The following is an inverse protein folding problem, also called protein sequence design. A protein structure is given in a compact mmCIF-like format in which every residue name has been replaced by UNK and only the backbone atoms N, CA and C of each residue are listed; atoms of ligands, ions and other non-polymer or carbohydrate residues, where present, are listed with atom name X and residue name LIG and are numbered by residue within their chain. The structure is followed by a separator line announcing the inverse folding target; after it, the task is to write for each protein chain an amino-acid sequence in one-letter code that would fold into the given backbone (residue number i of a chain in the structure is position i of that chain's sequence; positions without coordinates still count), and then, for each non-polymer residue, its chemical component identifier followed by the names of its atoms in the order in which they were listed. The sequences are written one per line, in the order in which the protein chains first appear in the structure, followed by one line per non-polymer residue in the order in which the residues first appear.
data_IF_527214172492
#
_entry.id   IF_527214172492
#
_cell.length_a   1.000
_cell.length_b   1.000
_cell.length_c   1.000
_cell.angle_alpha   90.00
_cell.angle_beta   90.00
_cell.angle_gamma   90.00
#
_symmetry.space_group_name_H-M   'P 1'
#
loop_
_entity.id
_entity.type
_entity.pdbx_description
1 polymer ?
#
# COMPACT_ATOMS: atom_id res chain seq x y z
N UNK A 1 1.50 -9.87 16.16
CA UNK A 1 1.30 -10.55 15.23
C UNK A 1 0.59 -9.82 13.88
N UNK A 2 1.61 -9.67 13.30
CA UNK A 2 0.81 -8.96 12.13
C UNK A 2 -0.28 -9.42 11.33
N UNK A 3 -1.66 -9.79 11.38
CA UNK A 3 -2.49 -9.86 10.79
C UNK A 3 -2.05 -10.94 9.31
N UNK A 4 -2.23 -11.90 9.10
CA UNK A 4 -2.15 -11.92 7.51
C UNK A 4 -3.20 -11.87 6.67
N UNK A 5 -2.98 -10.67 5.87
CA UNK A 5 -4.05 -9.77 4.86
C UNK A 5 -3.85 -10.64 3.75
N UNK A 6 -5.25 -10.86 3.35
CA UNK A 6 -5.65 -11.48 1.60
C UNK A 6 -4.37 -10.97 0.84
N UNK A 7 -4.43 -11.33 -0.28
CA UNK A 7 -3.47 -10.85 -1.28
C UNK A 7 -4.36 -9.52 -1.81
N UNK A 8 -3.74 -8.49 -2.36
CA UNK A 8 -3.92 -7.17 -2.75
C UNK A 8 -5.18 -7.26 -3.96
N UNK A 9 -4.97 -8.25 -4.41
CA UNK A 9 -6.02 -8.67 -5.71
C UNK A 9 -7.23 -9.16 -5.63
N UNK A 10 -7.71 -9.46 -4.31
CA UNK A 10 -8.58 -10.56 -3.44
C UNK A 10 -9.37 -9.09 -3.31
N UNK A 11 -8.83 -8.46 -2.21
CA UNK A 11 -9.28 -6.73 -1.77
C UNK A 11 -9.92 -6.24 -2.62
N UNK A 12 -9.11 -5.64 -4.11
CA UNK A 12 -9.15 -5.20 -5.15
C UNK A 12 -10.30 -5.76 -5.97
N UNK A 13 -10.61 -7.36 -5.87
CA UNK A 13 -12.09 -8.13 -6.75
C UNK A 13 -13.04 -7.62 -5.38
N UNK A 14 -12.72 -7.96 -4.47
CA UNK A 14 -14.50 -8.55 -3.56
C UNK A 14 -14.65 -6.70 -3.36
N UNK A 15 -14.05 -5.68 -3.97
CA UNK A 15 -14.36 -4.17 -3.35
C UNK A 15 -14.77 -3.82 -5.27
N UNK A 16 -14.76 -4.55 -5.76
CA UNK A 16 -14.53 -3.36 -7.16
C UNK A 16 -14.04 -2.55 -6.80
N UNK A 17 -12.88 -2.25 -6.69
CA UNK A 17 -12.02 -1.17 -6.53
C UNK A 17 -11.21 -1.06 -8.25
N UNK A 18 -11.74 0.17 -8.84
CA UNK A 18 -11.25 0.54 -9.82
C UNK A 18 -10.40 1.76 -9.85
N UNK A 19 -9.62 2.26 -10.61
CA UNK A 19 -9.01 3.25 -10.98
C UNK A 19 -9.66 4.57 -11.08
N UNK A 20 -9.89 5.76 -10.72
CA UNK A 20 -10.97 6.85 -11.17
C UNK A 20 -9.92 7.87 -11.76
N UNK A 21 -9.60 7.52 -13.01
CA UNK A 21 -9.23 8.88 -13.78
C UNK A 21 -9.32 10.66 -13.49
N UNK A 22 -10.95 10.32 -13.23
CA UNK A 22 -11.17 11.59 -12.26
C UNK A 22 -10.64 11.98 -11.40
N UNK A 23 -10.23 11.02 -10.46
CA UNK A 23 -9.55 11.21 -9.02
C UNK A 23 -8.35 10.99 -9.35
N UNK A 24 -7.82 11.13 -10.34
CA UNK A 24 -6.09 11.49 -11.04
C UNK A 24 -5.23 9.96 -10.17
N UNK A 25 -6.08 8.89 -9.98
CA UNK A 25 -5.63 7.54 -9.13
C UNK A 25 -5.10 6.84 -10.30
N UNK A 26 -3.61 6.16 -9.62
CA UNK A 26 -2.68 5.25 -10.43
C UNK A 26 -2.33 4.55 -9.46
N UNK A 27 -2.55 2.98 -9.05
CA UNK A 27 -2.20 2.25 -8.40
C UNK A 27 -1.50 1.13 -8.80
N UNK A 28 -0.23 1.30 -7.72
CA UNK A 28 0.80 0.42 -7.60
C UNK A 28 0.38 -0.62 -7.27
N UNK A 29 1.00 -1.62 -8.30
CA UNK A 29 0.91 -3.36 -7.48
C UNK A 29 2.43 -3.76 -8.14
N UNK A 30 3.30 -3.33 -7.92
CA UNK A 30 5.00 -3.95 -8.01
C UNK A 30 5.22 -3.86 -6.20
N UNK A 31 5.27 -5.38 -6.34
CA UNK A 31 6.01 -5.13 -4.36
C UNK A 31 7.40 -4.66 -4.34
N UNK A 32 8.41 -4.90 -5.24
CA UNK A 32 9.57 -4.76 -5.35
C UNK A 32 10.06 -2.94 -4.93
N UNK A 33 8.89 -2.64 -6.08
CA UNK A 33 9.02 -0.79 -6.40
C UNK A 33 8.20 -0.23 -4.94
N UNK A 34 7.40 -0.85 -4.57
CA UNK A 34 6.36 -0.79 -2.99
C UNK A 34 7.33 -0.47 -2.01
N UNK A 35 7.96 -1.71 -2.15
CA UNK A 35 9.34 -2.14 -0.51
C UNK A 35 10.59 -1.12 -0.56
N UNK A 36 11.01 -0.59 -2.01
CA UNK A 36 11.88 -0.16 -2.53
C UNK A 36 11.54 1.66 -2.02
N UNK A 37 9.94 2.34 -2.40
CA UNK A 37 9.39 3.78 -1.90
C UNK A 37 9.07 3.45 -0.01
N UNK A 38 8.66 2.42 0.57
CA UNK A 38 9.04 1.99 1.99
C UNK A 38 10.38 2.39 2.85
N UNK A 39 11.58 1.99 1.88
CA UNK A 39 12.51 1.97 2.79
C UNK A 39 13.45 3.58 2.63
N UNK A 40 12.90 4.00 1.89
CA UNK A 40 13.51 5.95 1.70
C UNK A 40 13.57 6.23 2.72
N UNK A 41 12.32 6.60 4.17
CA UNK A 41 12.33 7.43 5.23
C UNK A 41 13.27 6.51 6.38
N UNK A 42 14.09 5.24 5.87
CA UNK A 42 14.69 5.03 6.49
C UNK A 42 14.30 3.68 8.09
N UNK A 43 14.58 3.43 9.28
CA UNK A 43 13.92 2.66 10.00
C UNK A 43 12.59 3.35 10.60
N UNK A 44 11.41 2.63 10.12
CA UNK A 44 10.04 3.39 10.61
C UNK A 44 9.20 2.69 12.37
N UNK A 45 10.19 1.82 12.94
CA UNK A 45 9.54 0.88 14.13
C UNK A 45 9.13 1.78 15.44
N UNK A 46 8.14 1.66 15.56
CA UNK A 46 7.59 3.17 16.30
C UNK A 46 6.99 3.86 16.09
N UNK A 47 7.59 4.52 14.72
CA UNK A 47 7.46 6.06 13.77
C UNK A 47 5.68 5.85 14.17
N UNK A 48 5.47 7.54 13.90
CA UNK A 48 3.73 7.16 13.23
C UNK A 48 3.89 7.85 11.61
N UNK A 49 3.36 7.05 11.12
CA UNK A 49 3.21 7.40 9.29
C UNK A 49 1.88 7.82 8.84
N UNK A 50 2.43 8.66 8.04
CA UNK A 50 1.06 9.51 7.13
C UNK A 50 1.07 9.19 6.40
N UNK A 51 0.34 8.63 5.58
CA UNK A 51 0.05 8.02 4.17
C UNK A 51 -0.93 8.92 3.53
N UNK A 52 -0.58 9.62 2.62
CA UNK A 52 -1.85 10.19 1.41
C UNK A 52 -2.29 9.42 0.22
N UNK A 53 -3.55 9.55 0.12
CA UNK A 53 -4.15 8.57 -0.78
C UNK A 53 -3.75 7.00 -0.93
N UNK A 54 -3.87 6.28 0.17
CA UNK A 54 -3.18 4.78 -0.05
C UNK A 54 -3.85 3.89 -0.74
N UNK A 55 -5.14 4.36 -2.14
CA UNK A 55 -5.54 3.19 -3.11
C UNK A 55 -5.80 2.57 -2.37
N UNK A 56 -5.71 1.23 -2.61
CA UNK A 56 -5.54 -0.36 -2.18
C UNK A 56 -5.27 -0.37 -1.11
N UNK A 57 -4.17 -0.14 -1.25
CA UNK A 57 -3.22 -0.31 0.58
C UNK A 57 -2.06 -0.82 -0.14
N UNK A 58 -1.50 -0.68 -1.08
CA UNK A 58 -0.01 -1.19 -1.47
C UNK A 58 0.92 -0.63 -0.68
N UNK A 59 1.03 1.02 -0.74
CA UNK A 59 2.18 0.99 0.01
C UNK A 59 2.15 1.23 1.17
N UNK A 60 0.74 1.40 2.20
CA UNK A 60 0.55 1.08 3.43
C UNK A 60 0.94 -0.70 3.95
N UNK A 61 0.75 -1.36 3.11
CA UNK A 61 1.34 -2.26 2.88
C UNK A 61 2.89 -3.26 3.64
N UNK A 62 3.44 -1.84 2.91
CA UNK A 62 4.90 -2.32 2.82
C UNK A 62 5.67 -1.38 3.72
N UNK A 63 4.95 -0.21 3.90
CA UNK A 63 5.38 0.05 5.37
C UNK A 63 5.14 0.04 6.51
N UNK A 64 3.96 -0.90 6.53
CA UNK A 64 3.91 -1.65 7.93
C UNK A 64 4.70 -3.15 7.79
N UNK A 65 5.62 -3.31 6.55
CA UNK A 65 6.88 -3.84 6.58
C UNK A 65 8.03 -3.67 7.08
N UNK A 66 8.23 -2.63 6.74
CA UNK A 66 9.94 -1.86 6.35
C UNK A 66 9.74 -1.30 8.11
#
# INVERSE_FOLDING_TARGET
MTPTLPPLRDVIARHGLAASKALGQNFLFDEQLLSRIAAIPGDLKGQSVYEVGPGPGGLTRALLRA
#
